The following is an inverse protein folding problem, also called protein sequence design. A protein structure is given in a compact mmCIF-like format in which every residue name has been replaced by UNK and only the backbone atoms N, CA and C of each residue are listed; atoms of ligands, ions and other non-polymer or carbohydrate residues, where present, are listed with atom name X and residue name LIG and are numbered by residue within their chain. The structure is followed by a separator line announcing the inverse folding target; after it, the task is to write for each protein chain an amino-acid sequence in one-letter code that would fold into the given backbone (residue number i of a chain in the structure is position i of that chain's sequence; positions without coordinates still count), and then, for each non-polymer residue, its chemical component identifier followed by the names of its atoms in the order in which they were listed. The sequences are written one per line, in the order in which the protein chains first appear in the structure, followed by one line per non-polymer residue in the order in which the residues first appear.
data_IF_804638606564
#
_entry.id   IF_804638606564
#
_cell.length_a   1.000
_cell.length_b   1.000
_cell.length_c   1.000
_cell.angle_alpha   90.00
_cell.angle_beta   90.00
_cell.angle_gamma   90.00
#
_symmetry.space_group_name_H-M   'P 1'
#
loop_
_entity.id
_entity.type
_entity.pdbx_description
1 polymer ?
#
# COMPACT_ATOMS: atom_id res chain seq x y z
N UNK A 1 14.57 1.69 12.89
CA UNK A 1 13.62 2.95 13.58
C UNK A 1 14.52 4.20 14.54
N UNK A 2 15.33 3.46 15.23
CA UNK A 2 16.01 4.95 16.21
C UNK A 2 16.46 5.16 15.73
N UNK A 3 17.62 5.32 14.82
CA UNK A 3 18.69 6.05 13.68
C UNK A 3 17.95 7.27 13.11
N UNK A 4 16.76 6.99 12.52
CA UNK A 4 15.70 8.03 11.75
C UNK A 4 14.85 8.90 12.41
N UNK A 5 14.47 8.50 13.56
CA UNK A 5 14.20 9.30 14.79
C UNK A 5 15.07 10.66 15.78
N UNK A 6 16.58 10.32 15.57
CA UNK A 6 17.52 10.54 16.17
C UNK A 6 17.61 11.66 14.83
N UNK A 7 18.07 11.51 13.91
CA UNK A 7 18.36 12.39 12.54
C UNK A 7 17.17 13.31 12.73
N UNK A 8 15.65 13.12 13.13
CA UNK A 8 14.80 14.10 12.35
C UNK A 8 14.88 14.90 13.83
N UNK A 9 15.10 14.40 14.97
CA UNK A 9 15.42 15.55 15.88
C UNK A 9 16.21 16.45 16.31
N UNK A 10 17.39 16.47 15.34
CA UNK A 10 18.31 17.73 14.56
C UNK A 10 18.01 18.90 14.04
N UNK A 11 16.66 18.55 13.67
CA UNK A 11 16.02 19.30 12.41
C UNK A 11 14.73 20.39 12.86
N UNK A 12 13.87 19.15 14.04
CA UNK A 12 12.52 18.83 14.48
C UNK A 12 12.58 19.12 15.83
N UNK A 13 11.93 20.20 16.80
CA UNK A 13 11.75 19.44 18.01
C UNK A 13 10.52 18.37 17.95
N UNK A 14 10.00 17.46 19.35
CA UNK A 14 9.22 16.32 19.53
C UNK A 14 8.33 16.94 19.40
N UNK A 15 7.61 17.98 19.88
CA UNK A 15 6.91 19.06 19.91
C UNK A 15 6.30 19.13 17.90
N UNK A 16 7.11 19.92 17.56
CA UNK A 16 6.86 19.81 15.82
C UNK A 16 6.63 18.44 15.22
N UNK A 17 7.30 17.56 15.51
CA UNK A 17 6.89 16.39 14.82
C UNK A 17 6.12 15.48 15.14
N UNK A 18 5.32 16.06 16.58
CA UNK A 18 3.75 15.31 17.36
C UNK A 18 3.03 16.44 16.17
N UNK A 19 3.15 17.12 16.12
CA UNK A 19 2.04 18.23 15.97
C UNK A 19 2.24 18.41 13.82
N UNK A 20 3.31 17.81 13.57
CA UNK A 20 2.97 17.45 12.28
C UNK A 20 2.30 15.91 11.45
N UNK A 21 2.93 15.11 12.42
CA UNK A 21 2.25 13.85 12.25
C UNK A 21 0.95 13.43 12.79
N UNK A 22 0.26 14.45 13.25
CA UNK A 22 -0.89 14.28 14.02
C UNK A 22 -1.98 15.28 12.96
N UNK A 23 -1.57 15.90 12.25
CA UNK A 23 -2.29 16.80 11.04
C UNK A 23 -1.89 16.59 9.79
N UNK A 24 -1.06 15.19 9.78
CA UNK A 24 -0.67 15.12 8.25
C UNK A 24 -2.02 14.48 7.53
N UNK A 25 -3.18 15.27 6.77
CA UNK A 25 -4.16 14.73 5.99
C UNK A 25 -3.11 14.54 4.06
N UNK A 26 -3.48 13.17 3.90
CA UNK A 26 -2.99 12.49 2.90
C UNK A 26 -4.40 13.26 1.68
N UNK A 27 -5.50 13.07 2.07
CA UNK A 27 -6.95 13.18 1.46
C UNK A 27 -7.15 14.54 0.83
N UNK A 28 -7.44 14.27 -0.38
CA UNK A 28 -7.64 15.81 -0.96
C UNK A 28 -9.56 15.92 -1.01
N UNK A 29 -10.03 15.95 0.07
CA UNK A 29 -11.43 15.51 0.20
C UNK A 29 -12.41 16.94 -0.44
N UNK A 30 -11.42 18.03 -1.11
CA UNK A 30 -12.02 18.78 -1.30
C UNK A 30 -13.15 18.61 -2.55
N UNK A 31 -12.90 17.61 -3.30
CA UNK A 31 -13.01 16.82 -4.48
C UNK A 31 -14.17 15.94 -4.80
N UNK A 32 -14.74 15.62 -3.56
CA UNK A 32 -16.39 15.65 -3.35
C UNK A 32 -16.44 13.68 -4.32
N UNK A 33 -15.09 13.72 -4.22
CA UNK A 33 -14.82 11.54 -4.81
C UNK A 33 -15.21 10.67 -3.25
N UNK A 34 -16.25 10.10 -3.86
CA UNK A 34 -16.05 9.05 -2.49
C UNK A 34 -15.46 8.04 -2.86
N UNK A 35 -14.58 7.28 -1.26
CA UNK A 35 -13.37 6.48 -1.51
C UNK A 35 -13.31 4.91 -2.19
N UNK A 36 -14.65 4.78 -2.49
CA UNK A 36 -15.29 3.89 -2.94
C UNK A 36 -15.30 3.16 -4.43
N UNK A 37 -15.25 4.06 -4.76
CA UNK A 37 -14.97 4.37 -6.92
C UNK A 37 -14.08 4.10 -7.61
N UNK A 38 -13.05 4.32 -6.73
CA UNK A 38 -11.37 3.87 -7.59
C UNK A 38 -10.28 3.36 -6.85
N UNK A 39 -9.96 2.33 -7.01
CA UNK A 39 -8.53 1.49 -7.19
C UNK A 39 -7.33 2.43 -7.36
N UNK A 40 -7.55 3.63 -7.17
CA UNK A 40 -6.60 4.99 -6.86
C UNK A 40 -5.92 5.37 -6.11
N UNK A 41 -6.36 4.69 -4.83
CA UNK A 41 -5.42 5.37 -3.75
C UNK A 41 -4.67 4.86 -3.80
N UNK A 42 -3.73 6.46 -4.13
CA UNK A 42 -2.03 6.77 -3.80
C UNK A 42 -2.02 6.43 -6.16
N UNK A 43 -2.78 7.34 -6.45
CA UNK A 43 -1.97 7.76 -7.79
C UNK A 43 -0.17 7.15 -7.72
N UNK A 44 0.10 6.20 -8.15
CA UNK A 44 1.16 5.57 -8.50
C UNK A 44 2.29 6.49 -9.33
N UNK A 45 1.75 6.98 -9.98
CA UNK A 45 2.16 8.16 -11.19
C UNK A 45 2.84 9.45 -10.55
N UNK A 46 2.73 10.00 -9.75
CA UNK A 46 3.57 11.48 -9.14
C UNK A 46 4.88 11.16 -9.02
N UNK A 47 4.73 9.66 -8.23
CA UNK A 47 6.83 9.06 -7.47
C UNK A 47 6.96 8.77 -8.77
N UNK A 48 6.27 8.18 -9.79
CA UNK A 48 6.73 7.40 -11.09
C UNK A 48 7.34 8.14 -12.23
N UNK A 49 6.27 9.58 -12.50
CA UNK A 49 6.84 10.49 -13.47
C UNK A 49 8.25 11.02 -13.08
N UNK A 50 8.21 11.49 -11.55
CA UNK A 50 8.96 12.37 -11.26
C UNK A 50 10.95 11.44 -11.31
N UNK A 51 10.75 10.51 -11.00
CA UNK A 51 12.00 9.65 -11.02
C UNK A 51 12.78 8.54 -12.18
N UNK A 52 11.48 8.40 -12.97
CA UNK A 52 11.71 7.78 -14.55
C UNK A 52 12.73 6.53 -14.33
N UNK A 53 12.44 5.57 -13.14
CA UNK A 53 12.83 4.43 -13.18
C UNK A 53 13.08 3.31 -14.42
N UNK A 54 13.93 2.77 -14.85
CA UNK A 54 13.65 2.14 -16.17
C UNK A 54 13.12 0.56 -15.22
N UNK A 55 12.48 -0.22 -15.75
CA UNK A 55 12.05 -1.49 -16.01
C UNK A 55 13.42 -2.45 -16.18
N UNK A 56 13.82 -3.10 -14.90
CA UNK A 56 14.82 -4.23 -15.64
C UNK A 56 13.92 -5.39 -15.87
N UNK A 57 15.16 -6.35 -16.32
CA UNK A 57 14.34 -7.28 -17.73
C UNK A 57 14.10 -8.52 -16.60
N UNK A 58 14.11 -8.34 -15.39
CA UNK A 58 13.39 -9.64 -14.41
C UNK A 58 12.86 -9.12 -13.35
N UNK A 59 11.32 -9.10 -13.42
CA UNK A 59 10.44 -8.59 -12.46
C UNK A 59 9.75 -9.83 -11.86
N UNK A 60 10.00 -9.44 -10.67
CA UNK A 60 8.79 -10.40 -9.87
C UNK A 60 7.80 -9.91 -8.81
N UNK A 61 6.91 -10.12 -8.91
CA UNK A 61 5.33 -10.30 -8.13
C UNK A 61 5.86 -10.95 -6.92
N UNK A 62 5.58 -10.41 -5.36
CA UNK A 62 5.32 -10.94 -4.47
C UNK A 62 4.33 -10.44 -3.33
N UNK A 63 3.96 -11.15 -2.22
CA UNK A 63 3.14 -10.44 -1.41
C UNK A 63 3.61 -10.63 -0.26
N UNK A 64 3.66 -8.72 -0.18
CA UNK A 64 4.16 -8.07 1.47
C UNK A 64 3.36 -7.55 2.58
N UNK A 65 3.90 -7.32 3.32
CA UNK A 65 2.95 -7.13 4.33
C UNK A 65 3.91 -6.06 5.61
N UNK A 66 2.37 -4.98 5.66
CA UNK A 66 3.12 -4.01 6.35
C UNK A 66 1.94 -3.85 7.83
N UNK A 67 2.54 -4.09 8.83
CA UNK A 67 2.43 -4.38 10.05
C UNK A 67 1.65 -3.51 10.84
N UNK A 68 0.48 -3.19 10.76
CA UNK A 68 -0.41 -2.59 11.50
C UNK A 68 -0.82 -3.05 13.07
N UNK A 69 -0.97 -1.73 13.67
CA UNK A 69 -1.77 -2.51 15.39
C UNK A 69 -3.03 -1.49 15.08
N UNK A 70 -3.28 -0.87 14.06
CA UNK A 70 -5.01 -0.41 13.83
C UNK A 70 -5.92 -1.01 13.38
N UNK A 71 -7.09 -1.13 14.40
CA UNK A 71 -8.12 -1.87 13.20
C UNK A 71 -8.77 -0.96 12.17
N UNK A 72 -8.46 -1.66 11.29
CA UNK A 72 -8.85 -1.35 9.81
C UNK A 72 -9.56 -2.58 8.91
N UNK A 73 -10.67 -2.33 8.58
CA UNK A 73 -11.90 -3.32 8.17
C UNK A 73 -10.65 -3.95 6.95
N UNK A 74 -9.82 -3.10 6.05
CA UNK A 74 -8.66 -3.85 5.06
C UNK A 74 -7.49 -4.77 6.17
N UNK A 75 -7.23 -4.73 7.66
CA UNK A 75 -6.46 -5.51 8.19
C UNK A 75 -6.77 -6.96 7.56
N UNK A 76 -5.37 -7.82 7.18
CA UNK A 76 -5.49 -9.45 7.11
C UNK A 76 -5.00 -10.22 8.08
N UNK A 77 -5.21 -11.18 8.32
CA UNK A 77 -4.52 -11.85 9.19
C UNK A 77 -3.88 -13.28 8.36
N UNK A 78 -2.48 -13.33 8.39
CA UNK A 78 -1.77 -13.64 7.65
C UNK A 78 -0.52 -14.95 8.67
N UNK A 79 -0.82 -16.09 8.97
CA UNK A 79 -0.07 -16.97 9.85
C UNK A 79 1.34 -16.75 10.00
N UNK A 80 1.78 -17.11 8.77
CA UNK A 80 3.23 -17.40 8.43
C UNK A 80 4.46 -16.31 8.88
N UNK A 81 3.39 -15.11 8.61
CA UNK A 81 4.48 -13.65 8.79
C UNK A 81 4.81 -13.28 10.41
N UNK A 82 5.83 -12.90 10.74
CA UNK A 82 6.50 -12.86 12.07
C UNK A 82 5.42 -12.03 12.54
N UNK A 83 4.71 -11.28 12.41
CA UNK A 83 3.66 -9.98 12.51
C UNK A 83 2.10 -10.67 11.98
N UNK A 84 1.22 -11.30 12.92
CA UNK A 84 0.37 -11.54 12.00
C UNK A 84 -0.71 -10.72 11.55
N UNK A 85 -0.99 -9.83 12.02
CA UNK A 85 -1.92 -9.39 11.27
C UNK A 85 -1.57 -7.61 10.86
N UNK A 86 -1.75 -7.31 9.76
CA UNK A 86 -1.39 -6.58 8.84
C UNK A 86 -2.04 -5.77 7.86
N UNK A 87 -2.01 -5.19 7.12
CA UNK A 87 -1.90 -4.76 5.35
C UNK A 87 -1.58 -6.01 4.47
N UNK A 88 -2.24 -6.49 3.83
CA UNK A 88 -1.62 -7.40 2.26
C UNK A 88 -1.56 -6.20 1.31
N UNK A 89 -0.37 -6.41 1.00
CA UNK A 89 0.17 -5.38 -0.26
C UNK A 89 0.73 -6.71 -1.29
N UNK A 90 -0.10 -6.96 -2.73
CA UNK A 90 0.88 -6.71 -3.88
C UNK A 90 1.96 -6.23 -4.06
N UNK A 91 2.75 -6.78 -5.14
CA UNK A 91 4.16 -5.88 -5.47
C UNK A 91 4.67 -6.26 -6.38
N UNK A 92 4.89 -5.45 -7.50
CA UNK A 92 5.74 -5.78 -8.38
C UNK A 92 6.94 -4.86 -7.86
N UNK A 93 8.31 -5.84 -7.81
CA UNK A 93 9.78 -5.58 -7.19
C UNK A 93 10.54 -6.22 -8.40
N UNK A 94 12.00 -5.38 -8.33
CA UNK A 94 13.09 -6.15 -9.21
C UNK A 94 13.81 -6.94 -8.16
N UNK A 95 14.72 -7.70 -8.74
CA UNK A 95 15.75 -8.70 -8.33
C UNK A 95 16.63 -7.91 -7.99
N UNK A 96 16.88 -6.72 -7.88
CA UNK A 96 17.81 -5.33 -6.98
C UNK A 96 17.06 -5.10 -5.72
N UNK A 97 15.83 -5.84 -5.68
CA UNK A 97 15.16 -5.28 -4.13
C UNK A 97 14.38 -3.74 -4.18
N UNK A 98 14.08 -3.64 -5.77
CA UNK A 98 13.38 -2.06 -6.09
C UNK A 98 11.71 -2.43 -5.73
N UNK A 99 10.85 -1.43 -5.40
CA UNK A 99 9.24 -1.79 -5.49
C UNK A 99 9.08 -0.87 -6.70
N UNK A 100 8.39 -1.07 -8.03
CA UNK A 100 7.52 -0.12 -8.99
C UNK A 100 7.07 -0.49 -8.80
N UNK A 101 5.36 -0.61 -8.29
CA UNK A 101 4.24 -0.57 -7.79
C UNK A 101 3.58 -1.11 -6.82
N UNK A 102 2.72 -0.82 -5.90
CA UNK A 102 1.83 -1.98 -5.27
C UNK A 102 0.38 -1.85 -5.25
N UNK A 103 0.10 -2.78 -5.42
CA UNK A 103 -2.06 -2.67 -5.40
C UNK A 103 -2.30 -3.20 -3.49
N UNK A 104 -3.11 -2.44 -2.92
CA UNK A 104 -3.32 -2.67 -1.67
C UNK A 104 -4.45 -4.04 -1.77
N UNK A 105 -4.57 -4.78 -0.77
CA UNK A 105 -5.57 -5.75 -0.85
C UNK A 105 -6.96 -5.91 0.55
N UNK A 106 -8.02 -5.29 -0.18
CA UNK A 106 -8.85 -4.77 0.18
C UNK A 106 -10.17 -6.11 1.33
N UNK A 107 -9.50 -7.32 0.80
CA UNK A 107 -10.42 -8.44 1.03
C UNK A 107 -11.95 -8.49 0.46
N UNK A 108 -12.36 -7.70 -0.52
CA UNK A 108 -13.28 -7.49 -1.41
C UNK A 108 -13.56 -7.92 -2.71
N UNK A 109 -11.88 -8.51 -3.23
CA UNK A 109 -11.83 -8.35 -4.95
C UNK A 109 -12.38 -9.76 -5.07
N UNK A 110 -12.98 -10.79 -3.96
CA UNK A 110 -13.92 -12.25 -4.70
C UNK A 110 -15.20 -11.86 -4.92
N UNK A 111 -15.86 -10.77 -4.20
CA UNK A 111 -17.11 -10.49 -4.19
C UNK A 111 -18.01 -10.34 -5.83
N UNK A 112 -18.78 -11.48 -6.45
CA UNK A 112 -19.28 -11.32 -7.14
C UNK A 112 -19.89 -10.08 -7.60
N UNK A 113 -20.23 -9.27 -7.43
CA UNK A 113 -21.09 -8.08 -7.77
C UNK A 113 -19.92 -7.12 -8.27
N UNK A 114 -18.49 -7.31 -7.60
CA UNK A 114 -17.43 -6.65 -8.41
C UNK A 114 -16.70 -6.76 -9.39
N UNK A 115 -16.87 -8.16 -10.00
CA UNK A 115 -16.37 -8.11 -11.08
C UNK A 115 -17.28 -7.61 -12.33
N UNK A 116 -15.75 -7.94 -13.48
CA UNK A 116 -16.26 -7.33 -14.66
C UNK A 116 -16.86 -8.41 -15.56
N UNK A 117 -17.72 -8.16 -16.34
CA UNK A 117 -18.73 -8.94 -17.07
C UNK A 117 -18.15 -10.23 -17.93
N UNK A 118 -17.15 -9.60 -18.30
CA UNK A 118 -16.06 -10.36 -19.01
C UNK A 118 -14.49 -11.35 -18.23
N UNK A 119 -14.79 -11.11 -17.16
CA UNK A 119 -13.77 -11.89 -16.48
C UNK A 119 -14.15 -13.07 -15.49
N UNK A 120 -13.12 -13.63 -16.35
CA UNK A 120 -13.68 -15.39 -15.74
C UNK A 120 -13.11 -15.41 -13.93
N UNK A 121 -14.01 -16.37 -14.05
CA UNK A 121 -13.95 -16.56 -12.21
C UNK A 121 -13.14 -17.42 -11.74
N UNK A 122 -12.03 -17.30 -11.84
CA UNK A 122 -10.79 -17.88 -11.06
C UNK A 122 -10.52 -18.12 -9.35
N UNK A 123 -12.09 -17.94 -8.64
CA UNK A 123 -12.00 -18.70 -7.58
C UNK A 123 -11.15 -17.53 -6.49
N UNK A 124 -11.37 -18.37 -5.37
CA UNK A 124 -10.27 -18.51 -3.83
C UNK A 124 -8.68 -18.35 -4.75
N UNK A 125 -8.79 -18.99 -5.54
CA UNK A 125 -7.04 -19.24 -6.58
C UNK A 125 -6.92 -18.93 -7.70
N UNK A 126 -7.27 -17.63 -7.98
CA UNK A 126 -6.77 -16.66 -8.21
C UNK A 126 -5.69 -15.24 -8.33
N UNK A 127 -5.55 -15.84 -6.87
CA UNK A 127 -4.35 -15.14 -6.33
C UNK A 127 -3.26 -15.84 -5.62
N UNK A 128 -2.93 -16.77 -6.89
CA UNK A 128 -1.65 -17.42 -6.30
C UNK A 128 -0.80 -16.81 -7.79
#
# INVERSE_FOLDING_TARGET
MLRKKEYMKDRLTEAQLEAIMSNIDLDNSDDGYDFYDDDSLVAPDYIWTRYSIPLEKSLSVDVEQICSKTRHFMEQYMPNKPHKWGFKLFVLGRVSGFFYTFELHAGQENDPSKRLQNEPDLGAYSNV
#
